data_IF_985168220742
#
_entry.id   IF_985168220742
#
_cell.length_a   1.000
_cell.length_b   1.000
_cell.length_c   1.000
_cell.angle_alpha   90.00
_cell.angle_beta   90.00
_cell.angle_gamma   90.00
#
_symmetry.space_group_name_H-M   'P 1'
#
loop_
_entity.id
_entity.type
_entity.pdbx_description
1 polymer ?
#
# COMPACT_ATOMS: atom_id res chain seq x y z
N UNK A 1 -29.81 -3.04 14.37
CA UNK A 1 -28.50 -2.50 14.89
C UNK A 1 -27.91 -2.42 13.01
N UNK A 2 -26.82 -1.50 13.31
CA UNK A 2 -26.53 -0.59 12.27
C UNK A 2 -25.11 -2.39 11.65
N UNK A 3 -25.27 -2.66 10.72
CA UNK A 3 -23.96 -3.81 9.97
C UNK A 3 -23.06 -2.69 9.99
N UNK A 4 -22.38 -3.80 10.50
CA UNK A 4 -20.96 -2.84 10.60
C UNK A 4 -20.51 -3.02 9.05
N UNK A 5 -19.39 -1.93 8.16
CA UNK A 5 -19.22 -1.58 7.23
C UNK A 5 -18.60 -2.81 6.56
N UNK A 6 -18.10 -3.27 5.64
CA UNK A 6 -16.73 -3.93 5.03
C UNK A 6 -15.44 -3.79 5.28
N UNK A 7 -15.10 -4.32 5.83
CA UNK A 7 -13.52 -3.85 6.07
C UNK A 7 -12.91 -3.86 4.63
N UNK A 8 -12.99 -2.22 4.18
CA UNK A 8 -12.46 -2.57 3.53
C UNK A 8 -10.37 -2.19 2.76
N UNK A 9 -10.03 -2.40 2.50
CA UNK A 9 -8.43 -2.50 2.66
C UNK A 9 -7.92 -1.43 1.94
N UNK A 10 -8.70 -0.52 0.55
CA UNK A 10 -7.87 0.59 -0.02
C UNK A 10 -8.40 1.63 1.01
N UNK A 11 -9.75 1.37 1.69
CA UNK A 11 -10.24 2.75 2.45
C UNK A 11 -9.30 2.76 3.50
N UNK A 12 -9.05 1.62 4.36
CA UNK A 12 -7.98 1.63 5.80
C UNK A 12 -7.04 2.26 5.56
N UNK A 13 -6.26 1.89 4.50
CA UNK A 13 -4.90 2.29 4.13
C UNK A 13 -4.85 3.95 3.49
N UNK A 14 -5.90 4.70 3.09
CA UNK A 14 -6.51 6.15 3.07
C UNK A 14 -6.67 6.53 4.33
N UNK A 15 -6.99 5.88 5.06
CA UNK A 15 -7.41 6.61 6.79
C UNK A 15 -6.10 6.65 7.53
N UNK A 16 -5.05 5.80 7.06
CA UNK A 16 -4.27 5.66 7.92
C UNK A 16 -3.22 7.05 7.64
N UNK A 17 -3.53 8.06 8.91
CA UNK A 17 -2.47 9.32 8.91
C UNK A 17 -1.46 9.34 9.23
N UNK A 18 -0.20 8.81 8.33
CA UNK A 18 1.30 9.01 8.54
C UNK A 18 1.96 10.68 8.49
N UNK A 19 2.25 10.82 9.74
CA UNK A 19 3.37 12.20 9.55
C UNK A 19 4.11 12.13 9.03
N UNK A 20 4.15 13.32 7.99
CA UNK A 20 5.15 13.67 6.92
C UNK A 20 6.82 13.88 6.81
N UNK A 21 7.27 13.14 7.47
CA UNK A 21 8.72 13.41 8.10
C UNK A 21 9.86 13.59 7.04
N UNK A 22 9.62 13.08 6.01
CA UNK A 22 10.32 12.81 4.48
C UNK A 22 10.15 14.39 4.19
N UNK A 23 9.30 15.35 4.09
CA UNK A 23 8.62 16.26 3.73
C UNK A 23 9.95 17.36 3.79
N UNK A 24 10.69 17.48 4.39
CA UNK A 24 11.69 18.18 4.82
C UNK A 24 12.85 18.23 4.25
N UNK A 25 13.51 16.75 3.58
CA UNK A 25 14.74 16.50 3.74
C UNK A 25 15.38 16.76 2.18
N UNK A 26 16.40 17.56 1.81
CA UNK A 26 17.33 17.81 0.31
C UNK A 26 17.27 17.01 -0.14
N UNK A 27 17.51 17.45 -1.92
CA UNK A 27 17.77 16.44 -2.41
C UNK A 27 19.09 16.53 -2.74
N UNK A 28 19.89 14.87 -2.78
CA UNK A 28 21.20 14.93 -3.22
C UNK A 28 21.19 15.28 -4.60
N UNK A 29 22.51 15.89 -4.82
CA UNK A 29 23.18 15.99 -6.23
C UNK A 29 23.02 15.02 -7.50
N UNK A 30 23.04 15.01 -8.42
CA UNK A 30 22.88 13.93 -9.58
C UNK A 30 24.32 12.76 -9.22
N UNK A 31 24.89 13.20 -9.33
CA UNK A 31 26.94 12.39 -8.95
C UNK A 31 26.34 11.27 -7.47
N UNK A 32 24.84 11.51 -6.76
CA UNK A 32 24.91 10.70 -5.92
C UNK A 32 23.52 9.91 -6.22
N UNK A 33 23.80 8.56 -5.72
CA UNK A 33 22.75 8.00 -4.78
C UNK A 33 22.35 7.35 -3.71
N UNK A 34 21.27 6.50 -3.41
CA UNK A 34 20.67 6.25 -2.14
C UNK A 34 20.53 4.88 -2.16
N UNK A 35 21.66 4.45 -1.37
CA UNK A 35 21.67 2.51 -1.19
C UNK A 35 20.79 2.38 0.04
N UNK A 36 19.81 1.50 -0.01
CA UNK A 36 18.79 0.93 0.91
C UNK A 36 19.67 0.13 2.13
N UNK A 37 19.71 0.24 3.24
CA UNK A 37 19.81 -0.88 4.05
C UNK A 37 18.68 -1.80 4.06
N UNK A 38 18.28 -2.65 4.94
CA UNK A 38 17.86 -3.30 5.69
C UNK A 38 16.90 -2.42 6.72
N UNK A 39 15.86 -2.92 7.18
CA UNK A 39 15.11 -2.41 8.28
C UNK A 39 15.42 -3.55 9.12
N UNK A 40 16.26 -3.19 10.35
CA UNK A 40 16.25 -3.85 11.23
C UNK A 40 15.55 -3.69 12.27
N UNK A 41 14.60 -4.86 13.09
CA UNK A 41 13.26 -4.99 14.08
C UNK A 41 14.00 -6.32 15.24
N UNK A 42 13.11 -6.02 16.20
CA UNK A 42 13.39 -6.59 17.51
C UNK A 42 13.39 -8.00 16.64
N UNK A 43 13.98 -9.00 17.89
CA UNK A 43 13.76 -10.36 18.21
C UNK A 43 12.68 -10.54 18.21
N UNK A 44 11.67 -11.58 17.79
CA UNK A 44 10.04 -12.15 18.05
C UNK A 44 10.27 -12.49 19.28
N UNK A 45 9.58 -12.70 20.01
CA UNK A 45 9.44 -13.73 21.49
C UNK A 45 8.60 -14.99 21.21
N UNK A 46 8.89 -15.28 21.66
CA UNK A 46 8.89 -16.87 21.46
C UNK A 46 7.36 -17.34 22.04
N UNK A 47 6.71 -18.59 21.36
CA UNK A 47 4.89 -18.41 21.03
C UNK A 47 4.50 -18.97 22.33
N UNK A 48 5.44 -19.40 23.49
CA UNK A 48 5.00 -19.77 24.55
C UNK A 48 5.05 -18.68 25.99
N UNK A 49 5.53 -17.89 25.42
CA UNK A 49 5.70 -16.28 26.17
C UNK A 49 4.68 -15.87 27.31
N UNK A 50 4.45 -15.50 28.24
CA UNK A 50 3.17 -15.05 28.93
C UNK A 50 2.12 -13.90 28.19
N UNK A 51 1.15 -12.92 28.90
CA UNK A 51 0.85 -12.75 28.20
C UNK A 51 1.49 -10.62 28.02
N UNK A 52 2.17 -10.83 29.19
CA UNK A 52 3.03 -9.53 29.42
C UNK A 52 4.18 -9.46 28.24
N UNK A 53 4.63 -10.14 27.40
CA UNK A 53 5.63 -10.24 26.45
C UNK A 53 4.38 -10.29 24.78
N UNK A 54 4.98 -9.24 24.39
CA UNK A 54 4.40 -8.51 23.19
C UNK A 54 4.64 -9.55 21.86
N UNK A 55 3.44 -10.07 21.53
CA UNK A 55 3.66 -11.19 20.33
C UNK A 55 3.70 -10.92 18.98
N UNK A 56 4.87 -10.74 17.94
CA UNK A 56 4.85 -9.75 16.72
C UNK A 56 4.98 -10.85 15.68
N UNK A 57 4.30 -10.56 14.49
CA UNK A 57 4.41 -11.54 13.43
C UNK A 57 4.85 -9.98 12.54
N UNK A 58 6.06 -10.27 12.02
CA UNK A 58 6.68 -9.29 11.34
C UNK A 58 6.02 -10.03 9.14
N UNK A 59 5.48 -8.84 8.52
CA UNK A 59 4.98 -9.60 7.14
C UNK A 59 5.64 -8.55 5.93
N UNK A 60 6.51 -8.91 4.90
CA UNK A 60 7.34 -8.18 4.02
C UNK A 60 6.25 -8.69 2.59
N UNK A 61 7.13 -8.04 1.84
CA UNK A 61 6.52 -7.74 0.42
C UNK A 61 5.91 -9.33 -0.08
N UNK A 62 7.19 -10.00 0.03
CA UNK A 62 6.99 -11.55 -0.29
C UNK A 62 6.49 -12.49 0.49
N UNK A 63 5.80 -12.02 1.53
CA UNK A 63 5.36 -13.01 2.58
C UNK A 63 4.13 -13.33 1.77
N UNK A 64 3.92 -15.27 2.26
CA UNK A 64 2.75 -15.51 1.01
C UNK A 64 1.41 -15.61 2.34
N UNK A 65 0.32 -14.83 1.81
CA UNK A 65 -0.64 -14.79 1.99
C UNK A 65 -1.65 -15.63 4.18
N UNK A 66 -1.72 -16.82 3.43
CA UNK A 66 -1.89 -17.72 4.50
C UNK A 66 -0.93 -17.98 5.47
N UNK A 67 0.62 -17.84 5.03
CA UNK A 67 1.47 -17.91 5.69
C UNK A 67 1.46 -17.34 6.78
N UNK A 68 1.09 -15.98 6.88
CA UNK A 68 1.04 -14.40 7.77
C UNK A 68 -0.23 -15.18 8.37
N UNK A 69 -1.69 -15.23 8.20
CA UNK A 69 -2.57 -15.78 8.91
C UNK A 69 -2.63 -16.70 9.39
N UNK A 70 -1.15 -18.27 9.18
CA UNK A 70 -1.35 -19.15 9.93
C UNK A 70 -0.38 -19.08 11.23
N UNK A 71 0.88 -17.98 10.98
CA UNK A 71 1.54 -17.35 12.14
C UNK A 71 0.75 -17.20 13.25
N UNK A 72 -0.25 -16.09 12.78
CA UNK A 72 -1.36 -15.58 13.94
C UNK A 72 -2.07 -16.54 14.32
N UNK A 73 -2.81 -17.33 13.38
CA UNK A 73 -3.36 -18.39 14.49
C UNK A 73 -3.11 -19.38 15.46
N UNK A 74 -1.42 -19.69 14.81
CA UNK A 74 -0.93 -20.22 16.23
C UNK A 74 -1.04 -19.62 17.44
N UNK A 75 -0.38 -18.82 17.12
CA UNK A 75 -0.13 -17.42 18.33
C UNK A 75 -1.78 -17.01 19.07
N UNK A 76 -2.64 -17.00 18.18
CA UNK A 76 -4.09 -17.34 19.23
C UNK A 76 -4.28 -18.19 19.94
N UNK A 77 -4.29 -19.43 19.20
CA UNK A 77 -4.15 -20.45 19.91
C UNK A 77 -3.30 -20.91 21.28
N UNK A 78 -2.07 -20.57 21.54
CA UNK A 78 -1.35 -20.40 22.66
C UNK A 78 -2.16 -19.38 23.70
N UNK A 79 -2.95 -18.43 23.36
CA UNK A 79 -3.47 -17.47 24.19
C UNK A 79 -4.64 -18.54 24.85
N UNK A 80 -5.48 -19.08 24.16
CA UNK A 80 -6.75 -20.03 23.92
C UNK A 80 -6.09 -21.03 25.25
N UNK A 81 -4.83 -21.76 24.82
CA UNK A 81 -4.00 -23.21 25.32
C UNK A 81 -4.10 -22.35 26.71
N UNK A 82 -3.32 -20.84 27.10
CA UNK A 82 -3.35 -20.44 28.46
C UNK A 82 -4.39 -20.42 29.23
N UNK A 83 -5.84 -19.44 28.67
CA UNK A 83 -6.85 -19.52 29.46
C UNK A 83 -7.14 -21.26 29.99
N UNK A 84 -7.23 -21.99 28.99
CA UNK A 84 -8.25 -23.63 29.24
C UNK A 84 -6.90 -24.30 30.52
N UNK A 85 -6.15 -24.21 30.04
CA UNK A 85 -4.77 -25.16 30.99
C UNK A 85 -5.30 -24.46 32.61
N UNK A 86 -5.15 -23.46 32.78
CA UNK A 86 -5.73 -23.00 34.16
C UNK A 86 -7.16 -23.76 34.56
N UNK A 87 -7.65 -24.01 33.65
CA UNK A 87 -9.25 -24.67 34.03
C UNK A 87 -9.10 -26.16 34.08
N UNK A 88 -8.60 -26.84 33.34
CA UNK A 88 -8.02 -28.59 32.44
C UNK A 88 -7.36 -29.46 34.08
N UNK A 89 -6.68 -28.11 34.78
CA UNK A 89 -5.84 -28.70 35.88
C UNK A 89 -6.84 -29.14 36.94
N UNK A 90 -8.51 -28.80 36.95
CA UNK A 90 -9.39 -28.95 37.96
C UNK A 90 -10.29 -29.95 37.64
N UNK A 91 -10.05 -31.59 38.09
CA UNK A 91 -10.98 -32.38 38.13
C UNK A 91 -12.16 -32.47 38.41
N UNK A 92 -13.46 -32.74 37.47
CA UNK A 92 -14.93 -33.53 37.63
C UNK A 92 -15.26 -32.49 39.10
N UNK A 93 -15.86 -30.96 38.43
CA UNK A 93 -17.05 -30.28 39.03
C UNK A 93 -17.62 -29.02 38.05
N UNK A 94 -18.51 -29.84 36.92
CA UNK A 94 -18.85 -29.41 35.96
C UNK A 94 -19.15 -27.71 36.40
N UNK A 95 -20.06 -27.52 36.56
CA UNK A 95 -20.53 -26.36 36.93
C UNK A 95 -19.27 -25.14 38.12
N UNK A 96 -18.45 -25.23 38.53
CA UNK A 96 -17.24 -24.51 38.79
C UNK A 96 -16.44 -24.48 37.98
N UNK A 97 -15.95 -25.81 37.18
CA UNK A 97 -15.44 -25.36 36.28
C UNK A 97 -15.57 -24.53 34.84
N UNK A 98 -16.44 -24.42 34.65
CA UNK A 98 -17.41 -23.56 33.64
C UNK A 98 -17.11 -22.17 34.27
N UNK A 99 -17.69 -21.67 35.64
CA UNK A 99 -17.88 -20.85 35.74
C UNK A 99 -15.90 -20.39 36.00
N UNK A 100 -15.86 -20.84 36.42
CA UNK A 100 -13.37 -20.65 36.32
C UNK A 100 -12.98 -20.31 34.77
N UNK A 101 -13.87 -21.20 33.64
CA UNK A 101 -13.75 -20.52 32.37
C UNK A 101 -13.83 -19.51 31.85
N UNK A 102 -15.49 -19.10 32.64
CA UNK A 102 -15.95 -17.71 31.65
C UNK A 102 -15.33 -16.76 32.91
N UNK A 103 -14.84 -16.76 34.19
CA UNK A 103 -13.79 -16.09 34.55
C UNK A 103 -12.47 -15.79 33.85
N UNK A 104 -11.92 -16.27 33.62
CA UNK A 104 -10.69 -16.49 32.52
C UNK A 104 -10.87 -16.48 31.44
N UNK A 105 -11.90 -16.56 30.88
CA UNK A 105 -11.81 -15.45 29.44
C UNK A 105 -12.55 -14.49 29.92
N UNK A 106 -12.79 -14.13 30.55
CA UNK A 106 -13.24 -12.37 31.10
C UNK A 106 -11.74 -11.41 31.23
N UNK A 107 -11.16 -12.63 32.03
CA UNK A 107 -9.90 -11.64 32.46
C UNK A 107 -9.16 -11.91 31.06
N UNK A 108 -8.68 -12.57 30.27
CA UNK A 108 -8.14 -12.58 29.16
C UNK A 108 -8.94 -11.57 28.20
N UNK A 109 -10.12 -11.05 28.11
CA UNK A 109 -10.72 -9.75 27.47
C UNK A 109 -10.36 -8.77 27.87
N UNK A 110 -9.59 -8.79 29.11
CA UNK A 110 -9.94 -7.48 29.62
C UNK A 110 -8.62 -7.21 30.00
N UNK A 111 -7.29 -8.29 30.08
CA UNK A 111 -5.83 -8.35 29.85
C UNK A 111 -5.71 -7.80 28.41
N UNK A 112 -6.25 -8.32 27.21
CA UNK A 112 -6.23 -8.19 26.10
C UNK A 112 -4.51 -8.55 25.15
N UNK A 113 -4.35 -10.08 25.58
CA UNK A 113 -3.47 -10.81 25.09
C UNK A 113 -3.24 -10.31 23.38
N UNK A 114 -2.95 -9.20 22.99
CA UNK A 114 -2.83 -8.71 21.21
C UNK A 114 -1.42 -9.63 20.39
N UNK A 115 -1.78 -9.65 19.33
CA UNK A 115 -0.85 -10.58 18.44
C UNK A 115 -0.64 -9.13 17.78
N UNK A 116 0.78 -8.87 17.08
CA UNK A 116 0.87 -7.29 16.50
C UNK A 116 1.17 -7.83 15.09
N UNK A 117 0.60 -7.54 14.30
CA UNK A 117 0.66 -7.89 12.65
C UNK A 117 1.71 -6.64 12.16
N UNK A 118 2.98 -6.51 11.98
CA UNK A 118 3.94 -5.27 11.99
C UNK A 118 4.04 -5.51 10.38
N UNK A 119 3.96 -4.61 9.41
CA UNK A 119 4.20 -4.43 8.13
C UNK A 119 4.62 -3.12 7.75
N UNK A 120 5.28 -2.90 6.49
CA UNK A 120 5.69 -1.43 6.05
C UNK A 120 5.49 -1.46 4.26
N UNK A 121 5.66 -0.06 4.16
CA UNK A 121 5.60 0.14 2.58
C UNK A 121 4.35 -0.65 1.83
N UNK A 122 5.25 -1.44 0.81
CA UNK A 122 4.13 -2.26 -0.11
C UNK A 122 3.72 -3.01 0.79
N UNK A 123 4.55 -3.83 1.93
CA UNK A 123 3.75 -4.82 2.52
C UNK A 123 2.48 -4.70 3.40
N UNK A 124 1.91 -3.47 3.66
CA UNK A 124 0.98 -2.70 4.62
C UNK A 124 -0.87 -3.36 3.92
N UNK A 125 -0.54 -3.21 2.95
CA UNK A 125 -2.02 -4.06 2.21
C UNK A 125 -2.04 -5.27 2.54
N UNK A 126 -0.94 -6.46 2.57
CA UNK A 126 -1.00 -7.61 3.23
C UNK A 126 -1.33 -7.53 4.43
N UNK A 127 -0.55 -6.94 5.24
CA UNK A 127 -1.26 -7.18 6.90
C UNK A 127 -2.33 -6.46 7.35
N UNK A 128 -3.21 -5.48 6.32
CA UNK A 128 -4.70 -5.54 6.62
C UNK A 128 -5.47 -6.54 5.92
N UNK A 129 -5.29 -7.43 4.50
CA UNK A 129 -5.69 -8.73 4.13
C UNK A 129 -5.82 -9.30 5.46
N UNK A 130 -4.69 -9.51 6.51
CA UNK A 130 -4.62 -10.68 7.58
C UNK A 130 -6.20 -9.83 8.82
N UNK A 131 -5.60 -8.38 8.85
CA UNK A 131 -6.72 -8.07 9.66
C UNK A 131 -8.09 -8.47 9.16
N UNK A 132 -8.45 -8.17 7.66
CA UNK A 132 -9.69 -8.75 7.12
C UNK A 132 -10.39 -9.93 7.17
N UNK A 133 -9.66 -10.76 7.18
CA UNK A 133 -9.52 -12.00 7.27
C UNK A 133 -9.69 -12.49 8.50
N UNK A 134 -9.53 -12.28 9.85
CA UNK A 134 -9.81 -12.41 10.88
C UNK A 134 -10.91 -11.76 11.32
N UNK A 135 -11.24 -10.53 10.98
CA UNK A 135 -12.92 -10.12 10.95
C UNK A 135 -13.68 -11.20 10.20
N UNK A 136 -13.74 -11.19 9.22
CA UNK A 136 -14.65 -11.81 8.32
C UNK A 136 -14.85 -12.65 7.98
N UNK A 137 -13.82 -14.23 8.24
CA UNK A 137 -13.47 -14.95 7.05
C UNK A 137 -13.61 -16.54 8.40
N UNK A 138 -12.54 -15.71 9.41
CA UNK A 138 -12.32 -17.04 10.71
C UNK A 138 -13.48 -16.84 11.46
N UNK A 139 -14.63 -17.52 11.78
CA UNK A 139 -16.03 -17.92 12.20
C UNK A 139 -15.75 -18.92 13.61
N UNK A 140 -14.23 -19.69 13.63
CA UNK A 140 -14.16 -20.25 14.71
C UNK A 140 -13.35 -19.38 16.24
N UNK A 141 -12.72 -18.78 15.85
CA UNK A 141 -12.76 -17.54 16.90
C UNK A 141 -12.88 -15.94 16.54
N UNK A 142 -13.63 -15.54 17.68
CA UNK A 142 -14.21 -14.41 17.69
C UNK A 142 -13.17 -13.38 17.98
N UNK A 143 -12.23 -12.36 16.84
CA UNK A 143 -11.07 -11.84 17.08
C UNK A 143 -12.08 -10.37 16.84
N UNK A 144 -10.99 -9.69 18.17
CA UNK A 144 -10.95 -8.02 17.92
C UNK A 144 -10.19 -7.87 16.84
N UNK A 145 -9.89 -6.95 15.95
CA UNK A 145 -8.93 -6.07 15.08
C UNK A 145 -8.90 -4.44 15.07
N UNK A 146 -7.91 -4.23 15.81
CA UNK A 146 -7.42 -2.62 15.66
C UNK A 146 -6.39 -2.70 14.59
N UNK A 147 -6.54 -1.31 14.02
CA UNK A 147 -5.60 -1.10 13.37
C UNK A 147 -4.67 0.23 13.50
N UNK A 148 -3.31 0.29 14.11
CA UNK A 148 -2.32 0.99 14.10
C UNK A 148 -1.80 1.73 13.27
N UNK A 149 -1.47 3.23 13.38
CA UNK A 149 -0.43 3.91 12.24
C UNK A 149 0.68 4.12 12.93
N UNK A 150 2.04 3.81 12.30
CA UNK A 150 3.02 4.25 12.79
C UNK A 150 4.33 4.99 11.50
N UNK A 151 5.55 5.21 12.11
CA UNK A 151 6.66 5.06 10.98
C UNK A 151 7.71 5.20 12.16
N UNK A 152 8.58 4.03 11.08
CA UNK A 152 9.95 3.80 11.49
C UNK A 152 10.93 4.61 10.54
N UNK A 153 12.18 4.83 11.33
CA UNK A 153 13.19 5.33 10.81
C UNK A 153 14.20 4.22 10.59
N UNK A 154 14.59 4.62 9.25
CA UNK A 154 15.88 3.88 8.61
C UNK A 154 17.24 4.75 8.19
N UNK A 155 18.60 4.29 8.13
CA UNK A 155 19.31 4.48 7.79
C UNK A 155 19.58 4.15 6.25
N UNK A 156 19.62 4.95 5.54
CA UNK A 156 20.51 4.31 4.10
C UNK A 156 21.54 5.01 3.95
N UNK A 157 22.33 4.52 3.32
CA UNK A 157 23.68 4.69 2.33
C UNK A 157 23.80 5.95 1.35
N UNK A 158 24.53 6.94 1.59
CA UNK A 158 24.67 7.76 0.08
C UNK A 158 25.90 7.33 -0.43
N UNK A 159 25.70 6.91 -1.51
CA UNK A 159 27.14 6.28 -2.56
C UNK A 159 27.10 7.33 -3.95
N UNK A 160 28.19 7.86 -4.23
CA UNK A 160 28.87 8.51 -5.46
C UNK A 160 27.94 7.35 -6.30
N UNK A 161 27.24 8.37 -7.58
CA UNK A 161 26.86 7.39 -8.45
C UNK A 161 27.82 7.16 -9.64
N UNK A 162 28.55 6.35 -9.99
CA UNK A 162 29.36 6.23 -11.06
C UNK A 162 28.84 6.73 -12.57
N UNK A 163 29.23 7.99 -12.91
CA UNK A 163 28.78 8.27 -14.21
C UNK A 163 29.16 7.39 -15.54
N UNK A 164 28.03 6.44 -15.23
CA UNK A 164 28.09 5.79 -16.90
C UNK A 164 27.61 7.26 -18.11
N UNK A 165 28.92 6.46 -19.08
CA UNK A 165 29.13 7.79 -20.15
C UNK A 165 27.72 8.07 -20.87
N UNK A 166 26.70 6.92 -21.44
CA UNK A 166 25.81 6.49 -21.69
C UNK A 166 24.48 7.66 -21.11
N UNK A 167 24.42 8.10 -19.86
CA UNK A 167 23.55 9.38 -20.14
C UNK A 167 23.56 11.00 -20.40
N UNK A 168 24.72 11.05 -21.12
CA UNK A 168 25.43 12.44 -21.73
C UNK A 168 24.01 12.87 -22.64
N UNK A 169 23.53 12.32 -23.88
CA UNK A 169 23.02 12.50 -24.92
C UNK A 169 22.05 13.20 -24.19
N UNK A 170 20.99 12.81 -23.61
CA UNK A 170 19.28 13.18 -22.74
C UNK A 170 18.83 14.42 -22.66
N UNK A 171 19.87 15.67 -23.31
CA UNK A 171 19.61 16.97 -22.85
C UNK A 171 20.19 18.06 -23.87
N UNK A 172 19.82 18.45 -24.40
CA UNK A 172 19.98 19.37 -25.77
C UNK A 172 18.42 20.00 -25.85
N UNK A 173 18.18 21.42 -25.29
CA UNK A 173 16.80 21.98 -25.55
C UNK A 173 16.28 22.91 -26.57
N UNK A 174 15.84 22.08 -27.71
CA UNK A 174 15.53 23.22 -28.88
C UNK A 174 14.16 23.27 -29.30
N UNK A 175 14.12 24.16 -29.72
CA UNK A 175 13.13 25.42 -29.94
C UNK A 175 11.34 24.34 -30.82
N UNK A 176 10.56 25.32 -30.44
CA UNK A 176 8.98 24.73 -31.06
C UNK A 176 9.00 24.92 -32.69
N UNK A 177 8.54 23.68 -33.51
CA UNK A 177 8.95 23.96 -34.54
C UNK A 177 7.55 24.49 -35.16
N UNK A 178 7.71 25.53 -36.18
CA UNK A 178 6.07 26.11 -37.01
C UNK A 178 5.79 24.84 -37.81
N UNK A 179 4.36 24.83 -37.96
CA UNK A 179 3.92 24.26 -38.88
C UNK A 179 3.87 24.87 -40.10
N UNK A 180 4.18 24.54 -40.88
CA UNK A 180 3.83 24.86 -42.68
C UNK A 180 2.70 23.92 -43.06
N UNK A 181 1.98 24.77 -43.48
CA UNK A 181 0.64 24.14 -44.50
C UNK A 181 1.06 23.60 -45.92
N UNK A 182 0.33 23.05 -46.56
CA UNK A 182 -0.29 23.01 -48.02
C UNK A 182 1.06 22.77 -49.16
N UNK A 183 0.82 21.51 -49.54
CA UNK A 183 1.50 21.24 -50.63
C UNK A 183 0.93 20.05 -51.46
N UNK A 184 0.15 19.85 -52.48
CA UNK A 184 -0.12 18.98 -53.65
C UNK A 184 1.09 18.73 -54.24
N UNK A 185 1.44 17.35 -54.56
CA UNK A 185 1.86 16.65 -55.66
C UNK A 185 1.21 15.31 -55.63
N UNK A 186 1.02 14.96 -56.92
CA UNK A 186 0.49 14.05 -57.30
C UNK A 186 1.80 13.00 -57.87
N UNK A 187 1.98 11.75 -57.45
CA UNK A 187 2.49 10.77 -58.57
C UNK A 187 1.61 9.34 -58.20
N UNK A 188 1.52 8.61 -59.48
CA UNK A 188 1.04 6.98 -59.08
C UNK A 188 2.10 6.33 -59.67
N UNK A 189 2.03 5.27 -59.51
CA UNK A 189 2.29 3.71 -60.40
C UNK A 189 2.33 2.77 -59.25
N UNK A 190 1.43 1.82 -59.06
CA UNK A 190 1.66 0.52 -59.80
C UNK A 190 2.48 -0.81 -59.67
N UNK A 191 2.64 -1.80 -59.37
CA UNK A 191 1.40 -2.42 -59.44
C UNK A 191 1.07 -3.59 -58.62
N UNK A 192 0.23 -4.36 -58.09
CA UNK A 192 0.19 -6.13 -58.35
C UNK A 192 0.82 -7.18 -57.55
N UNK A 193 0.22 -7.94 -56.83
CA UNK A 193 0.06 -9.35 -57.10
C UNK A 193 -0.82 -10.02 -55.90
N UNK A 194 -1.89 -10.70 -56.18
CA UNK A 194 -2.64 -11.58 -56.54
C UNK A 194 -3.21 -12.61 -54.48
N UNK A 195 -4.04 -12.86 -53.87
CA UNK A 195 -5.38 -13.54 -54.17
C UNK A 195 -6.40 -13.11 -53.01
N UNK A 196 -7.39 -13.37 -52.62
CA UNK A 196 -8.72 -13.60 -53.93
C UNK A 196 -10.18 -13.87 -53.14
N UNK A 197 -11.02 -13.39 -53.95
CA UNK A 197 -12.32 -13.66 -53.64
C UNK A 197 -13.09 -14.38 -53.17
N UNK A 198 -14.39 -14.62 -52.54
CA UNK A 198 -15.76 -13.50 -52.58
C UNK A 198 -16.63 -13.48 -51.50
N UNK A 199 -17.50 -12.10 -52.11
CA UNK A 199 -18.56 -11.65 -51.58
C UNK A 199 -20.04 -12.60 -51.88
N UNK A 200 -21.06 -12.25 -51.78
CA UNK A 200 -21.73 -10.58 -51.21
C UNK A 200 -22.91 -10.33 -49.80
N UNK A 201 -23.23 -9.26 -49.41
CA UNK A 201 -23.99 -7.92 -49.96
C UNK A 201 -24.27 -7.24 -49.91
N UNK A 202 -24.17 -5.92 -50.51
CA UNK A 202 -24.28 -4.33 -50.25
C UNK A 202 -26.00 -4.47 -49.82
N UNK A 203 -26.55 -2.92 -49.15
CA UNK A 203 -27.12 -1.78 -49.93
C UNK A 203 -26.86 -0.34 -48.88
N UNK A 204 -27.23 0.13 -49.30
CA UNK A 204 -26.63 1.63 -49.88
C UNK A 204 -27.83 2.76 -49.56
N UNK A 205 -27.67 3.92 -48.43
CA UNK A 205 -28.62 4.96 -48.60
C UNK A 205 -27.78 6.16 -47.66
N UNK A 206 -26.94 7.24 -48.24
CA UNK A 206 -28.07 8.80 -48.57
C UNK A 206 -28.79 9.06 -47.60
N UNK A 207 -28.59 10.36 -47.09
CA UNK A 207 -27.96 11.28 -47.70
C UNK A 207 -28.03 12.53 -46.47
N UNK A 208 -27.71 13.98 -47.17
CA UNK A 208 -27.55 15.17 -46.11
C UNK A 208 -28.10 15.96 -45.77
N UNK A 209 -27.37 15.82 -44.21
CA UNK A 209 -27.45 17.64 -43.69
C UNK A 209 -28.68 18.86 -43.92
N UNK A 210 -28.32 19.53 -42.49
CA UNK A 210 -28.77 21.53 -42.89
C UNK A 210 -30.61 21.18 -42.18
N UNK A 211 -30.60 22.15 -41.29
CA UNK A 211 -30.08 23.66 -40.67
C UNK A 211 -30.56 24.12 -39.61
N UNK A 212 -29.90 25.05 -39.02
CA UNK A 212 -30.96 26.59 -38.25
C UNK A 212 -31.29 25.95 -36.53
N UNK A 213 -30.94 26.24 -35.74
CA UNK A 213 -31.05 27.84 -35.00
C UNK A 213 -30.74 28.29 -33.96
N UNK A 214 -29.97 29.81 -33.85
CA UNK A 214 -29.21 30.41 -33.33
C UNK A 214 -29.74 30.51 -31.68
N UNK A 215 -29.26 30.37 -30.47
CA UNK A 215 -29.39 31.28 -29.28
C UNK A 215 -27.79 31.96 -28.41
N UNK A 216 -27.56 33.01 -28.52
CA UNK A 216 -27.09 33.72 -27.79
C UNK A 216 -27.02 33.48 -26.60
N UNK A 217 -26.75 33.34 -24.99
CA UNK A 217 -25.41 34.06 -24.80
C UNK A 217 -24.92 33.75 -23.26
N UNK A 218 -24.14 33.42 -22.97
CA UNK A 218 -22.99 34.03 -22.38
C UNK A 218 -21.57 33.55 -21.26
N UNK A 219 -20.64 34.67 -21.09
CA UNK A 219 -19.06 34.33 -20.73
C UNK A 219 -18.93 34.30 -19.71
N UNK A 220 -18.32 32.37 -18.74
CA UNK A 220 -17.93 32.75 -17.86
C UNK A 220 -16.02 31.83 -17.36
N UNK A 221 -15.56 33.34 -17.29
CA UNK A 221 -14.33 32.99 -16.74
C UNK A 221 -13.70 31.89 -16.60
N UNK A 222 -12.91 31.49 -18.03
CA UNK A 222 -11.56 30.45 -17.66
C UNK A 222 -10.54 30.56 -16.28
N UNK A 223 -11.12 29.72 -15.47
CA UNK A 223 -10.43 29.43 -14.47
C UNK A 223 -8.66 28.82 -14.52
N UNK A 224 -8.23 30.22 -14.80
CA UNK A 224 -6.33 29.53 -15.04
C UNK A 224 -6.12 29.39 -14.13
N UNK A 225 -5.90 28.19 -13.44
CA UNK A 225 -5.29 27.27 -12.61
C UNK A 225 -4.00 27.60 -12.14
N UNK A 226 -3.73 28.55 -11.10
CA UNK A 226 -2.56 29.05 -10.68
C UNK A 226 -1.39 28.06 -10.29
N UNK A 227 -0.53 27.95 -10.90
CA UNK A 227 0.04 26.95 -11.26
C UNK A 227 1.16 27.17 -9.78
N UNK A 228 1.12 27.03 -8.61
CA UNK A 228 1.81 27.31 -7.61
C UNK A 228 3.21 26.47 -7.64
N UNK A 229 3.79 27.54 -8.01
CA UNK A 229 5.43 27.28 -8.17
C UNK A 229 6.19 26.60 -6.57
N UNK A 230 6.24 25.04 -7.10
CA UNK A 230 6.76 24.22 -5.50
C UNK A 230 7.65 25.20 -5.53
N UNK A 231 8.47 25.08 -4.11
CA UNK A 231 9.36 25.92 -4.07
C UNK A 231 10.05 24.84 -4.22
N UNK A 232 11.64 25.19 -4.95
CA UNK A 232 12.48 23.80 -4.90
C UNK A 232 13.27 23.84 -3.21
N UNK A 233 13.48 22.41 -3.15
CA UNK A 233 13.66 21.84 -1.82
C UNK A 233 15.51 22.17 -2.28
N UNK A 234 16.23 22.59 -0.72
CA UNK A 234 17.36 22.85 -0.83
C UNK A 234 17.99 21.46 -1.34
N UNK A 235 19.43 21.81 -2.32
CA UNK A 235 19.75 20.00 -2.44
C UNK A 235 21.08 19.87 -1.19
N UNK A 236 22.06 19.12 -0.99
CA UNK A 236 23.06 19.15 -0.83
C UNK A 236 23.73 19.91 -1.84
N UNK A 237 25.29 20.58 -1.34
CA UNK A 237 26.23 21.17 -2.09
C UNK A 237 27.06 19.69 -2.37
N UNK A 238 28.04 19.43 -3.50
CA UNK A 238 28.40 18.21 -4.43
C UNK A 238 30.01 18.02 -3.65
N UNK A 239 30.24 19.08 -2.42
CA UNK A 239 31.54 18.67 -2.06
C UNK A 239 31.17 18.46 -0.49
N UNK A 240 29.92 18.40 -0.06
CA UNK A 240 29.50 18.53 1.57
C UNK A 240 27.79 17.46 1.43
N UNK A 241 28.45 15.85 1.38
CA UNK A 241 27.62 15.07 1.14
C UNK A 241 27.96 14.20 2.72
N UNK A 242 26.53 14.35 3.49
CA UNK A 242 26.49 13.19 4.46
C UNK A 242 26.81 11.63 3.92
N UNK A 243 27.93 10.80 4.14
CA UNK A 243 27.63 9.31 4.27
C UNK A 243 26.54 8.37 4.24
N UNK A 244 25.63 9.30 4.73
CA UNK A 244 24.44 8.30 5.48
C UNK A 244 23.02 9.36 6.16
N UNK A 245 22.41 9.13 5.57
CA UNK A 245 20.68 9.38 5.32
C UNK A 245 19.90 8.92 6.75
N UNK A 246 18.93 9.66 6.92
CA UNK A 246 17.52 9.14 7.65
C UNK A 246 16.58 9.38 6.76
N UNK A 247 15.74 8.07 6.86
CA UNK A 247 14.60 7.98 5.79
C UNK A 247 13.64 7.75 6.63
N UNK A 248 12.65 8.51 6.21
CA UNK A 248 11.19 7.68 7.66
C UNK A 248 10.35 6.65 6.37
N UNK A 249 9.81 5.45 7.11
CA UNK A 249 9.17 4.73 6.28
C UNK A 249 7.67 4.21 6.98
N UNK A 250 6.74 4.46 6.17
CA UNK A 250 5.27 4.10 7.16
C UNK A 250 5.07 3.13 7.08
N UNK A 251 4.53 2.50 8.39
CA UNK A 251 3.98 1.80 8.84
C UNK A 251 2.73 1.13 9.47
N UNK A 252 2.03 -0.16 9.75
CA UNK A 252 1.05 -0.42 10.31
C UNK A 252 1.10 -0.99 10.80
N UNK A 253 0.43 -1.37 12.21
CA UNK A 253 0.36 -2.46 12.73
C UNK A 253 -1.26 -3.02 13.22
N UNK A 254 -0.74 -4.11 12.94
CA UNK A 254 -2.58 -4.39 12.87
C UNK A 254 -2.72 -5.41 14.17
N UNK A 255 -3.54 -4.94 15.49
CA UNK A 255 -3.46 -5.90 16.73
C UNK A 255 -4.86 -6.70 16.74
N UNK A 256 -4.57 -8.08 16.91
CA UNK A 256 -5.64 -9.14 16.56
C UNK A 256 -5.40 -9.73 17.98
N UNK A 257 -6.65 -9.72 18.77
CA UNK A 257 -7.02 -10.24 19.84
C UNK A 257 -8.27 -11.31 20.04
N UNK A 258 -8.45 -12.23 21.07
CA UNK A 258 -9.27 -12.98 21.45
C UNK A 258 -10.46 -12.09 21.55
N UNK A 259 -11.83 -12.24 21.27
CA UNK A 259 -12.91 -12.13 22.30
C UNK A 259 -13.07 -12.41 23.40
N UNK A 260 -13.56 -12.22 24.26
CA UNK A 260 -14.13 -12.29 25.74
C UNK A 260 -15.91 -12.86 25.26
#
# INVERSE_FOLDING_TARGET
MAAALPFNVSEELAKLRHEKKNGQMPKLPPNATVQKRPIIHPAVASPYAGANVQKIVYVGSQTPFMSAVKRVKKLLNQVEKRVTQNVNMIKRGDREGMRRLAEATDKVAKDREEILVKASGRAMTKALNVGEWFRNKEKEMACIVEVRSGNVSVVDDIVEAEQSEDDADAQQPNEPTTIPEGGDTTMELLASTTKSSPDPTTHTVQDNNRDDNHGATEATAGKKARKRRKRKRPAYDPDDLPEQRLRWVKTVEVAISLKG
#
